data_IF_339248091160
#
_entry.id   IF_339248091160
#
_cell.length_a   1.000
_cell.length_b   1.000
_cell.length_c   1.000
_cell.angle_alpha   90.00
_cell.angle_beta   90.00
_cell.angle_gamma   90.00
#
_symmetry.space_group_name_H-M   'P 1'
#
loop_
_entity.id
_entity.type
_entity.pdbx_description
1 polymer ?
#
# COMPACT_ATOMS: atom_id res chain seq x y z
N UNK A 1 42.34 23.43 25.55
CA UNK A 1 42.43 22.87 24.13
C UNK A 1 41.43 21.84 23.72
N UNK A 2 40.65 22.15 23.02
CA UNK A 2 40.41 22.05 21.40
C UNK A 2 39.60 20.52 21.32
N UNK A 3 38.61 20.78 20.62
CA UNK A 3 37.75 21.19 19.90
C UNK A 3 36.45 20.24 19.81
N UNK A 4 35.30 20.09 19.77
CA UNK A 4 34.26 20.22 18.93
C UNK A 4 34.54 18.74 17.85
N UNK A 5 33.16 18.46 17.14
CA UNK A 5 31.89 18.63 16.26
C UNK A 5 31.16 17.47 16.26
N UNK A 6 29.70 17.73 16.63
CA UNK A 6 28.54 17.24 16.18
C UNK A 6 28.07 16.86 14.82
N UNK A 7 27.59 14.67 14.46
CA UNK A 7 27.13 14.55 13.36
C UNK A 7 25.73 14.67 13.82
N UNK A 8 24.76 14.88 12.82
CA UNK A 8 24.33 15.18 11.75
C UNK A 8 22.99 15.61 11.15
N UNK A 9 23.00 16.77 11.27
CA UNK A 9 21.89 17.05 10.57
C UNK A 9 21.13 16.07 9.51
N UNK A 10 20.22 15.75 9.24
CA UNK A 10 19.83 14.58 8.25
C UNK A 10 18.83 16.01 7.44
N UNK A 11 19.27 15.95 6.58
CA UNK A 11 18.62 17.17 5.18
C UNK A 11 17.19 17.21 5.48
N UNK A 12 16.96 18.66 5.97
CA UNK A 12 15.43 18.74 5.70
C UNK A 12 15.10 19.27 4.13
N UNK A 13 16.64 19.55 3.35
CA UNK A 13 16.35 19.76 1.96
C UNK A 13 15.70 18.72 0.77
N UNK A 14 15.85 17.44 1.42
CA UNK A 14 14.97 16.19 0.87
C UNK A 14 13.60 16.18 0.53
N UNK A 15 12.89 16.57 1.48
CA UNK A 15 11.21 17.05 1.33
C UNK A 15 11.00 18.24 0.76
N UNK A 16 11.45 19.06 0.73
CA UNK A 16 11.51 20.44 0.03
C UNK A 16 11.69 20.39 -1.41
N UNK A 17 12.65 19.28 -1.70
CA UNK A 17 13.10 19.01 -3.07
C UNK A 17 11.96 18.33 -3.96
N UNK A 18 11.30 17.11 -3.46
CA UNK A 18 10.27 16.41 -3.86
C UNK A 18 9.03 17.11 -3.92
N UNK A 19 9.23 18.52 -3.31
CA UNK A 19 8.30 18.96 -2.80
C UNK A 19 8.02 20.02 -4.35
N UNK A 20 8.81 20.64 -5.02
CA UNK A 20 9.17 21.39 -6.07
C UNK A 20 8.79 20.73 -7.18
N UNK A 21 9.62 19.40 -7.46
CA UNK A 21 9.17 18.68 -8.62
C UNK A 21 7.57 18.30 -9.01
N UNK A 22 6.92 18.80 -8.13
CA UNK A 22 5.19 18.60 -8.15
C UNK A 22 4.83 19.78 -8.66
N UNK A 23 5.64 20.78 -8.75
CA UNK A 23 5.13 22.39 -9.03
C UNK A 23 6.19 22.70 -10.25
N UNK A 24 6.14 22.13 -11.52
CA UNK A 24 6.47 22.09 -12.71
C UNK A 24 5.59 22.36 -13.86
N UNK A 25 4.70 23.57 -14.09
CA UNK A 25 3.63 23.65 -14.65
C UNK A 25 3.79 22.96 -16.00
N UNK A 26 3.25 22.24 -16.45
CA UNK A 26 3.26 21.51 -17.83
C UNK A 26 1.87 22.13 -18.76
N UNK A 27 2.41 23.64 -18.69
CA UNK A 27 1.89 24.38 -19.67
C UNK A 27 2.20 23.79 -21.11
N UNK A 28 0.87 23.54 -21.90
CA UNK A 28 0.28 23.42 -22.98
C UNK A 28 0.10 21.91 -23.28
N UNK A 29 -1.03 21.25 -21.99
CA UNK A 29 -1.50 20.48 -22.65
C UNK A 29 -3.52 20.98 -23.09
N UNK A 30 -3.38 21.87 -24.43
CA UNK A 30 -4.90 21.94 -24.75
C UNK A 30 -5.52 20.68 -25.14
N UNK A 31 -6.16 20.19 -24.56
CA UNK A 31 -7.18 18.73 -24.88
C UNK A 31 -8.17 19.63 -25.74
N UNK A 32 -8.25 19.54 -26.86
CA UNK A 32 -9.49 19.59 -27.90
C UNK A 32 -10.51 19.38 -27.06
N UNK A 33 -11.74 20.42 -26.52
CA UNK A 33 -13.17 19.81 -26.48
C UNK A 33 -13.90 19.26 -26.99
N UNK A 34 -14.17 17.82 -27.30
CA UNK A 34 -15.32 17.43 -28.41
C UNK A 34 -16.50 17.77 -27.56
N UNK A 35 -17.24 18.44 -27.90
CA UNK A 35 -18.44 18.56 -27.73
C UNK A 35 -19.24 17.59 -27.16
N UNK A 36 -20.10 17.45 -25.78
CA UNK A 36 -21.09 16.61 -25.95
C UNK A 36 -20.99 15.62 -25.22
N UNK A 37 -19.65 15.18 -24.43
CA UNK A 37 -19.43 14.24 -23.63
C UNK A 37 -18.79 14.47 -22.41
N UNK A 38 -19.72 14.11 -21.54
CA UNK A 38 -20.12 14.86 -20.08
C UNK A 38 -20.13 13.70 -19.52
N UNK A 39 -18.82 13.66 -18.87
CA UNK A 39 -18.54 12.61 -17.75
C UNK A 39 -19.44 12.79 -16.19
N UNK A 40 -20.61 13.07 -16.59
CA UNK A 40 -21.43 13.51 -15.79
C UNK A 40 -22.15 12.29 -14.83
N UNK A 41 -22.50 11.10 -15.93
CA UNK A 41 -23.45 10.31 -15.72
C UNK A 41 -22.64 9.40 -14.22
N UNK A 42 -23.78 8.85 -13.96
CA UNK A 42 -22.97 7.87 -12.63
C UNK A 42 -21.75 6.66 -12.58
N UNK A 43 -21.55 6.06 -12.50
CA UNK A 43 -20.25 4.99 -12.55
C UNK A 43 -20.03 4.44 -11.73
N UNK A 44 -19.82 2.77 -11.80
CA UNK A 44 -19.44 1.98 -11.30
C UNK A 44 -17.34 2.05 -11.92
N UNK A 45 -16.74 2.19 -10.46
CA UNK A 45 -14.91 2.26 -11.33
C UNK A 45 -14.60 1.65 -10.86
N UNK A 46 -13.64 0.67 -11.36
CA UNK A 46 -12.29 -0.26 -11.04
C UNK A 46 -10.82 0.73 -10.37
N UNK A 47 -10.21 0.54 -9.55
CA UNK A 47 -9.51 1.03 -9.66
C UNK A 47 -8.26 -0.24 -9.57
N UNK A 48 -7.06 0.02 -9.71
CA UNK A 48 -5.90 -0.50 -9.62
C UNK A 48 -4.58 0.47 -10.06
N UNK A 49 -3.51 0.23 -8.93
CA UNK A 49 -2.29 0.77 -8.86
C UNK A 49 -1.32 0.24 -8.30
N UNK A 50 -0.12 1.43 -8.51
CA UNK A 50 1.27 0.14 -7.65
C UNK A 50 2.14 1.22 -7.27
N UNK A 51 2.98 1.18 -6.33
CA UNK A 51 3.82 1.77 -6.30
C UNK A 51 4.67 1.71 -4.64
N UNK A 52 6.00 2.10 -4.62
CA UNK A 52 6.65 2.15 -3.29
C UNK A 52 6.14 2.38 -1.89
N UNK A 53 6.52 1.35 -1.44
CA UNK A 53 5.86 1.59 0.43
C UNK A 53 7.26 1.71 1.04
N UNK A 54 7.31 2.09 2.13
CA UNK A 54 7.71 2.26 3.39
C UNK A 54 6.70 2.03 4.96
N UNK A 55 8.10 1.39 5.51
CA UNK A 55 6.76 0.62 7.01
C UNK A 55 7.64 1.64 7.87
N UNK A 56 6.81 2.50 9.03
CA UNK A 56 6.71 3.35 10.21
C UNK A 56 6.31 2.61 11.43
N UNK A 57 6.69 4.23 12.72
CA UNK A 57 5.60 3.15 13.79
C UNK A 57 6.24 1.89 14.31
N UNK A 58 5.63 1.51 15.17
CA UNK A 58 6.11 -0.53 15.13
C UNK A 58 6.24 -1.17 14.80
N UNK A 59 5.66 -0.95 13.40
CA UNK A 59 6.53 -1.68 11.93
C UNK A 59 7.31 -1.46 11.36
N UNK A 60 8.08 -0.53 11.55
CA UNK A 60 9.40 -0.07 11.19
C UNK A 60 10.60 -0.96 11.86
N UNK A 61 10.16 -1.91 12.94
CA UNK A 61 11.01 -2.81 13.92
C UNK A 61 11.47 -4.11 12.98
N UNK A 62 9.96 -4.30 12.44
CA UNK A 62 9.86 -5.20 11.61
C UNK A 62 9.98 -5.49 10.39
N UNK A 63 10.14 -4.46 9.78
CA UNK A 63 9.87 -4.51 8.39
C UNK A 63 10.57 -3.04 7.66
N UNK A 64 11.14 -3.05 6.74
CA UNK A 64 11.35 -1.75 5.96
C UNK A 64 10.79 -1.08 4.87
N UNK A 65 11.06 -1.51 3.81
CA UNK A 65 10.88 -0.63 2.34
C UNK A 65 10.59 -2.19 1.24
N UNK A 66 9.28 -2.07 0.72
CA UNK A 66 8.31 -2.55 -0.39
C UNK A 66 7.95 -2.07 -1.64
N UNK A 67 6.95 -2.80 -2.07
CA UNK A 67 6.35 -1.99 -2.82
C UNK A 67 4.59 -2.82 -2.61
N UNK A 68 3.68 -2.20 -3.14
CA UNK A 68 2.51 -2.72 -2.55
C UNK A 68 1.16 -2.43 -3.97
N UNK A 69 0.13 -3.34 -4.25
CA UNK A 69 -0.64 -3.44 -5.14
C UNK A 69 -2.15 -2.31 -4.51
N UNK A 70 -2.67 -1.13 -4.96
CA UNK A 70 -3.92 -1.07 -4.39
C UNK A 70 -5.20 -1.39 -5.84
N UNK A 71 -5.93 -1.86 -5.28
CA UNK A 71 -6.94 -2.10 -5.92
C UNK A 71 -8.48 -1.38 -5.24
N UNK A 72 -9.59 -2.23 -5.89
CA UNK A 72 -10.71 -1.54 -5.57
C UNK A 72 -12.19 -1.25 -6.15
N UNK A 73 -13.13 -1.00 -5.89
CA UNK A 73 -14.34 -0.45 -6.32
C UNK A 73 -14.81 0.48 -5.77
N UNK A 74 -15.70 1.43 -6.40
CA UNK A 74 -15.72 2.67 -5.90
C UNK A 74 -17.23 2.90 -7.13
N UNK A 75 -18.68 3.04 -6.82
CA UNK A 75 -19.75 4.28 -7.27
C UNK A 75 -19.64 5.67 -7.14
N UNK A 76 -20.16 6.22 -8.18
CA UNK A 76 -19.84 7.08 -8.75
C UNK A 76 -21.13 8.13 -8.86
N UNK A 77 -21.88 9.03 -8.32
CA UNK A 77 -23.34 9.32 -8.46
C UNK A 77 -23.24 10.36 -9.66
N UNK A 78 -24.56 10.48 -9.80
CA UNK A 78 -24.34 11.23 -11.10
C UNK A 78 -24.01 12.89 -10.68
N UNK A 79 -23.84 13.99 -11.22
CA UNK A 79 -23.67 14.67 -10.72
C UNK A 79 -22.67 15.20 -10.01
N UNK A 80 -22.26 13.99 -8.93
CA UNK A 80 -21.41 14.13 -7.66
C UNK A 80 -20.11 14.18 -7.81
N UNK A 81 -19.04 14.68 -7.11
CA UNK A 81 -17.36 14.23 -6.84
C UNK A 81 -17.66 13.38 -5.89
N UNK A 82 -18.25 13.06 -5.19
CA UNK A 82 -18.21 11.93 -3.59
C UNK A 82 -18.14 10.59 -4.72
N UNK A 83 -17.29 10.02 -4.06
CA UNK A 83 -16.79 8.23 -4.37
C UNK A 83 -17.16 7.41 -3.18
N UNK A 84 -18.14 6.47 -3.31
CA UNK A 84 -17.64 5.52 -2.28
C UNK A 84 -18.14 4.00 -2.64
N UNK A 85 -17.19 3.53 -1.78
CA UNK A 85 -16.54 1.86 -2.24
C UNK A 85 -16.06 1.11 -1.47
N UNK A 86 -14.62 0.22 -1.50
CA UNK A 86 -13.98 -0.50 -1.21
C UNK A 86 -12.67 -0.49 -2.03
N UNK A 87 -12.04 -0.66 -0.81
CA UNK A 87 -10.34 -0.59 -1.06
C UNK A 87 -9.46 -1.86 -0.15
N UNK A 88 -8.72 -2.43 -1.01
CA UNK A 88 -7.83 -2.94 -0.88
C UNK A 88 -6.16 -3.35 -1.38
N UNK A 89 -5.29 -2.80 -0.50
CA UNK A 89 -4.22 -2.57 -0.56
C UNK A 89 -3.64 -3.95 -0.38
N UNK A 90 -2.49 -4.71 -1.26
CA UNK A 90 -1.80 -5.34 -0.75
C UNK A 90 -0.29 -5.05 -0.88
N UNK A 91 0.86 -5.03 0.03
CA UNK A 91 2.11 -4.50 0.76
C UNK A 91 2.46 -6.02 0.60
N UNK A 92 4.21 -5.93 -0.09
CA UNK A 92 5.16 -7.52 -0.12
C UNK A 92 6.48 -6.06 -0.36
N UNK A 93 7.44 -7.08 0.49
CA UNK A 93 9.16 -6.63 0.61
C UNK A 93 9.72 -7.59 0.74
N UNK A 94 11.26 -7.51 0.42
CA UNK A 94 12.37 -8.53 1.13
C UNK A 94 12.89 -7.45 2.28
N UNK A 95 12.74 -6.51 2.60
CA UNK A 95 13.66 -5.98 3.70
C UNK A 95 12.75 -6.26 5.12
N UNK A 96 12.90 -7.80 5.80
CA UNK A 96 12.06 -7.92 7.12
C UNK A 96 14.02 -7.88 7.82
N UNK A 97 13.65 -6.71 8.93
CA UNK A 97 14.86 -6.59 10.02
C UNK A 97 14.54 -7.78 11.02
N UNK A 98 13.80 -8.25 11.51
CA UNK A 98 13.21 -9.24 12.27
C UNK A 98 12.80 -10.68 12.07
N UNK A 99 14.49 -11.24 12.38
CA UNK A 99 14.77 -12.94 11.68
C UNK A 99 14.13 -13.64 13.15
N UNK A 100 12.82 -13.93 12.51
CA UNK A 100 12.07 -15.48 13.56
C UNK A 100 13.43 -16.48 13.30
N UNK A 101 13.67 -16.80 12.37
CA UNK A 101 14.64 -17.93 12.31
C UNK A 101 15.95 -17.91 12.97
N UNK A 102 16.68 -16.69 13.30
CA UNK A 102 17.77 -16.79 13.95
C UNK A 102 18.20 -17.75 15.34
N UNK A 103 17.14 -18.78 15.75
CA UNK A 103 17.66 -19.86 16.28
C UNK A 103 17.82 -20.68 15.85
N UNK A 104 17.50 -21.23 14.54
CA UNK A 104 17.49 -22.02 13.93
C UNK A 104 18.27 -21.78 12.59
N UNK A 105 19.37 -20.71 12.36
CA UNK A 105 20.33 -20.48 11.62
C UNK A 105 21.71 -20.76 12.11
N UNK A 106 22.29 -21.58 11.19
CA UNK A 106 24.14 -21.54 11.54
C UNK A 106 24.56 -20.29 11.48
N UNK A 107 25.58 -20.01 11.99
CA UNK A 107 26.45 -18.97 12.04
C UNK A 107 26.92 -18.13 10.28
N UNK A 108 26.81 -19.31 9.31
CA UNK A 108 26.87 -18.60 8.22
C UNK A 108 25.44 -18.48 7.47
N UNK A 109 24.07 -18.61 8.14
CA UNK A 109 23.15 -17.73 7.98
C UNK A 109 21.90 -18.91 7.54
N UNK A 110 22.47 -20.02 7.39
CA UNK A 110 21.64 -20.90 6.23
C UNK A 110 21.09 -21.83 7.67
N UNK A 111 19.69 -22.55 7.04
CA UNK A 111 18.93 -23.76 8.19
C UNK A 111 19.70 -25.27 7.08
N UNK A 112 19.80 -26.06 8.26
CA UNK A 112 20.00 -27.03 7.77
C UNK A 112 18.81 -28.29 7.25
N UNK A 113 18.71 -28.61 6.27
CA UNK A 113 18.02 -28.91 5.80
C UNK A 113 17.67 -30.62 5.42
N UNK A 114 16.88 -31.32 5.43
CA UNK A 114 16.19 -32.84 5.87
C UNK A 114 17.53 -33.93 5.15
N UNK A 115 18.89 -33.28 4.84
CA UNK A 115 19.46 -33.92 4.02
C UNK A 115 20.91 -33.82 4.48
N UNK A 116 21.10 -32.51 5.40
CA UNK A 116 22.02 -32.17 5.84
C UNK A 116 22.72 -31.55 5.08
N UNK A 117 22.38 -30.87 4.02
CA UNK A 117 22.49 -30.03 3.36
C UNK A 117 21.81 -28.56 3.83
N UNK A 118 22.39 -27.33 3.63
CA UNK A 118 22.40 -25.85 4.00
C UNK A 118 21.29 -25.79 3.09
N UNK A 119 20.55 -24.77 3.64
CA UNK A 119 18.83 -24.79 2.89
C UNK A 119 19.34 -22.79 3.46
N UNK A 120 19.00 -22.04 2.17
CA UNK A 120 18.47 -20.86 2.08
C UNK A 120 17.30 -20.61 1.84
N UNK A 121 16.71 -20.02 3.17
CA UNK A 121 15.73 -19.14 3.39
C UNK A 121 15.37 -17.96 3.75
N UNK A 122 14.81 -17.71 3.14
CA UNK A 122 14.55 -16.20 2.87
C UNK A 122 13.12 -15.47 3.54
N UNK A 123 13.58 -14.70 4.54
CA UNK A 123 11.95 -14.51 4.57
C UNK A 123 11.55 -12.65 3.86
N UNK A 124 10.18 -12.86 3.63
CA UNK A 124 9.40 -11.40 3.26
C UNK A 124 8.80 -11.47 4.14
N UNK A 125 8.36 -10.03 3.81
CA UNK A 125 6.98 -8.92 4.13
C UNK A 125 6.21 -9.43 3.52
N UNK A 126 4.77 -9.85 4.29
CA UNK A 126 3.22 -9.33 3.52
C UNK A 126 2.14 -8.87 4.41
N UNK A 127 1.67 -7.84 3.90
CA UNK A 127 0.56 -6.98 4.21
C UNK A 127 -0.23 -7.23 3.22
N UNK A 128 -1.82 -6.79 4.23
CA UNK A 128 -2.91 -6.44 3.31
C UNK A 128 -3.94 -5.36 4.34
N UNK A 129 -4.41 -4.64 3.32
CA UNK A 129 -5.26 -3.56 4.01
C UNK A 129 -6.41 -3.99 3.08
N UNK A 130 -7.53 -3.94 4.26
CA UNK A 130 -9.02 -4.09 3.27
C UNK A 130 -10.43 -3.38 3.85
N UNK A 131 -11.27 -2.74 3.49
CA UNK A 131 -12.03 -1.92 3.78
C UNK A 131 -13.13 -0.92 3.18
N UNK A 132 -14.27 -0.61 3.34
CA UNK A 132 -15.02 0.36 2.70
C UNK A 132 -14.40 1.85 2.74
N UNK A 133 -14.62 2.68 1.42
CA UNK A 133 -13.94 3.88 1.29
C UNK A 133 -14.65 5.06 0.84
N UNK A 134 -13.93 6.35 1.27
CA UNK A 134 -15.09 7.26 0.73
C UNK A 134 -14.02 8.28 0.21
N UNK A 135 -14.17 8.71 -1.06
CA UNK A 135 -13.64 9.36 -2.00
C UNK A 135 -14.37 10.61 -2.13
N UNK A 136 -12.91 11.96 -2.86
CA UNK A 136 -13.64 13.23 -2.92
C UNK A 136 -12.54 13.64 -4.00
N UNK A 137 -13.24 14.29 -5.17
CA UNK A 137 -11.98 15.45 -5.92
C UNK A 137 -12.62 16.62 -5.88
N UNK A 138 -11.88 17.68 -5.14
CA UNK A 138 -11.73 18.73 -5.22
C UNK A 138 -11.77 18.87 -6.67
N UNK A 139 -12.22 19.46 -7.62
CA UNK A 139 -12.49 20.31 -9.36
C UNK A 139 -10.91 21.60 -9.02
N UNK A 140 -10.38 20.51 -10.75
CA UNK A 140 -9.51 21.46 -11.04
C UNK A 140 -9.99 21.65 -12.16
N UNK A 141 -9.90 23.19 -12.26
CA UNK A 141 -10.28 23.69 -14.23
C UNK A 141 -11.71 23.20 -14.66
N UNK A 142 -11.70 23.06 -16.25
CA UNK A 142 -13.16 22.57 -16.30
C UNK A 142 -13.22 21.37 -16.50
N UNK A 143 -12.86 20.27 -16.26
CA UNK A 143 -13.29 18.70 -16.02
C UNK A 143 -13.92 18.86 -14.45
N UNK A 144 -15.08 18.33 -14.00
CA UNK A 144 -15.58 18.37 -12.72
C UNK A 144 -15.19 16.95 -12.16
N UNK A 145 -14.52 16.34 -12.96
CA UNK A 145 -14.15 14.78 -12.20
C UNK A 145 -12.45 14.08 -12.45
N UNK A 146 -11.66 15.77 -12.41
CA UNK A 146 -10.38 15.77 -12.41
C UNK A 146 -9.88 16.56 -11.40
N UNK A 147 -8.50 16.80 -10.61
CA UNK A 147 -8.44 17.22 -9.73
C UNK A 147 -7.25 16.69 -8.60
N UNK A 148 -7.65 17.23 -7.16
CA UNK A 148 -7.19 16.34 -6.21
C UNK A 148 -8.29 15.95 -5.47
N UNK A 149 -7.61 14.77 -5.65
CA UNK A 149 -8.23 13.68 -5.06
C UNK A 149 -7.80 13.37 -3.48
N UNK A 150 -9.08 12.95 -2.68
CA UNK A 150 -9.15 12.70 -1.31
C UNK A 150 -9.57 11.38 -0.92
N UNK A 151 -9.00 10.31 -0.89
CA UNK A 151 -9.65 9.25 -0.08
C UNK A 151 -9.23 8.39 1.08
N UNK A 152 -10.45 8.87 1.78
CA UNK A 152 -10.29 7.51 3.15
C UNK A 152 -11.25 6.66 3.00
N UNK A 153 -10.55 5.46 3.98
CA UNK A 153 -11.10 3.86 4.07
C UNK A 153 -10.50 3.59 5.68
N UNK A 154 -11.95 3.04 5.71
CA UNK A 154 -12.10 2.80 7.05
C UNK A 154 -11.46 0.96 7.17
N UNK A 155 -11.05 -0.01 7.99
CA UNK A 155 -10.70 -1.21 7.51
C UNK A 155 -10.12 -2.33 8.43
N UNK A 156 -9.51 -3.15 8.32
CA UNK A 156 -8.74 -4.03 9.03
C UNK A 156 -7.68 -4.22 7.87
N UNK A 157 -6.61 -4.26 8.82
CA UNK A 157 -4.65 -4.00 8.53
C UNK A 157 -4.34 -5.30 9.04
N UNK A 158 -3.25 -6.23 8.18
CA UNK A 158 -2.69 -7.56 8.95
C UNK A 158 -1.53 -7.46 8.30
N UNK A 159 -0.35 -8.08 8.80
CA UNK A 159 1.22 -8.57 8.24
C UNK A 159 1.38 -9.36 9.07
N UNK A 160 2.49 -10.30 7.92
CA UNK A 160 3.07 -11.00 8.80
C UNK A 160 4.15 -11.39 7.95
N UNK A 161 5.87 -11.85 8.72
CA UNK A 161 6.35 -12.78 8.01
C UNK A 161 6.19 -13.61 7.33
N UNK A 162 6.57 -13.97 6.02
CA UNK A 162 6.16 -14.72 5.11
C UNK A 162 7.45 -15.58 5.26
N UNK A 163 7.66 -16.89 5.34
CA UNK A 163 8.79 -17.59 4.97
C UNK A 163 8.97 -18.20 3.35
N UNK A 164 10.05 -18.36 2.69
CA UNK A 164 9.97 -18.58 1.73
C UNK A 164 10.86 -19.94 1.87
N UNK A 165 10.45 -20.94 0.63
CA UNK A 165 10.91 -22.19 0.81
C UNK A 165 12.39 -22.48 0.12
N UNK A 166 13.34 -23.12 0.66
CA UNK A 166 14.27 -23.53 -0.48
C UNK A 166 13.46 -24.46 -1.53
N UNK A 167 13.62 -24.21 -2.87
CA UNK A 167 13.35 -25.37 -3.91
C UNK A 167 13.76 -26.78 -4.17
N UNK A 168 15.06 -26.77 -3.20
CA UNK A 168 15.82 -28.51 -3.63
C UNK A 168 15.87 -28.64 -2.16
N UNK A 169 15.72 -28.13 -0.54
CA UNK A 169 15.74 -28.53 0.32
C UNK A 169 14.56 -28.41 0.93
N UNK A 170 14.40 -29.29 1.66
CA UNK A 170 12.38 -29.14 2.96
C UNK A 170 13.75 -29.30 4.30
N UNK A 171 13.01 -28.07 4.58
CA UNK A 171 13.38 -27.76 6.14
C UNK A 171 12.16 -27.94 7.09
N UNK A 172 12.29 -29.84 7.85
CA UNK A 172 11.13 -30.23 8.17
C UNK A 172 10.56 -28.66 9.65
N UNK A 173 11.93 -28.35 10.22
CA UNK A 173 11.07 -27.38 11.29
C UNK A 173 10.05 -25.71 10.85
N UNK A 174 10.11 -26.23 9.60
CA UNK A 174 9.14 -25.18 8.41
C UNK A 174 8.28 -25.82 7.76
N UNK A 175 7.92 -26.78 8.52
CA UNK A 175 6.14 -26.98 7.65
C UNK A 175 5.35 -26.67 7.91
N UNK A 176 4.43 -26.90 7.28
CA UNK A 176 3.21 -25.95 6.87
C UNK A 176 2.32 -25.66 8.35
N UNK A 177 2.06 -26.48 9.00
CA UNK A 177 1.87 -27.14 10.17
C UNK A 177 2.74 -26.04 11.42
N UNK A 178 3.78 -25.50 10.85
CA UNK A 178 4.22 -25.06 12.13
C UNK A 178 4.44 -23.43 11.43
N UNK A 179 4.55 -23.41 10.70
CA UNK A 179 4.68 -21.69 9.86
C UNK A 179 4.04 -20.61 10.87
N UNK A 180 2.42 -21.07 10.93
CA UNK A 180 1.42 -19.85 11.81
C UNK A 180 2.57 -19.78 13.18
N UNK A 181 3.70 -20.63 13.57
CA UNK A 181 4.24 -20.01 15.07
C UNK A 181 5.25 -19.18 14.62
N UNK A 182 5.53 -18.86 13.32
CA UNK A 182 6.78 -18.00 12.90
C UNK A 182 6.02 -16.87 12.48
N UNK A 183 4.72 -16.86 11.89
CA UNK A 183 4.66 -15.52 11.05
C UNK A 183 4.84 -14.56 11.78
N UNK A 184 4.58 -14.41 12.90
CA UNK A 184 3.92 -13.39 13.74
C UNK A 184 3.24 -12.72 13.09
N UNK A 185 1.64 -13.02 12.77
CA UNK A 185 0.62 -12.62 12.21
C UNK A 185 -0.19 -11.72 13.26
N UNK A 186 0.29 -9.96 12.59
CA UNK A 186 -0.50 -9.08 13.65
C UNK A 186 -1.41 -8.45 12.48
N UNK A 187 -2.74 -7.98 13.33
CA UNK A 187 -3.64 -7.18 12.65
C UNK A 187 -4.44 -6.43 13.61
N UNK A 188 -5.84 -6.04 13.13
CA UNK A 188 -6.22 -4.98 13.26
C UNK A 188 -7.26 -3.84 12.60
N UNK A 189 -8.03 -3.14 13.44
CA UNK A 189 -8.39 -2.06 12.88
C UNK A 189 -7.68 -1.04 12.14
N UNK A 190 -7.78 -0.41 11.13
CA UNK A 190 -6.81 0.81 10.48
C UNK A 190 -7.50 1.55 9.87
N UNK A 191 -7.06 2.63 9.73
CA UNK A 191 -7.72 3.89 8.90
C UNK A 191 -6.30 4.02 7.41
N UNK A 192 -7.02 4.17 6.59
CA UNK A 192 -5.72 4.64 5.20
C UNK A 192 -6.53 5.91 4.99
N UNK A 193 -5.82 6.90 4.12
CA UNK A 193 -5.81 8.05 3.65
C UNK A 193 -5.20 8.05 2.90
N UNK A 194 -5.70 8.18 1.46
CA UNK A 194 -4.98 8.54 -0.04
C UNK A 194 -5.27 10.08 -0.13
N UNK A 195 -4.08 11.11 -0.67
CA UNK A 195 -4.06 12.29 -1.32
C UNK A 195 -3.19 12.38 -2.33
N UNK A 196 -4.11 12.86 -3.71
CA UNK A 196 -3.30 13.00 -5.06
C UNK A 196 -4.29 13.74 -6.44
N UNK A 197 -3.64 13.80 -7.14
CA UNK A 197 -3.92 14.08 -8.07
C UNK A 197 -5.10 12.62 -8.84
N UNK A 198 -6.44 13.31 -9.29
CA UNK A 198 -7.33 11.99 -9.88
C UNK A 198 -7.82 12.92 -11.93
N UNK A 199 -7.26 11.91 -12.04
CA UNK A 199 -8.09 12.66 -13.92
C UNK A 199 -9.33 11.19 -13.95
N UNK A 200 -10.51 11.67 -14.43
CA UNK A 200 -11.23 10.89 -14.90
C UNK A 200 -11.97 12.00 -16.69
N UNK A 201 -11.01 11.56 -17.79
CA UNK A 201 -10.84 12.72 -19.06
C UNK A 201 -12.54 12.17 -19.09
N UNK A 202 -13.25 13.26 -20.00
CA UNK A 202 -14.44 13.78 -20.57
C UNK A 202 -14.49 12.65 -21.87
N UNK A 203 -13.27 12.00 -22.82
CA UNK A 203 -13.51 11.14 -23.82
C UNK A 203 -13.72 9.77 -23.41
N UNK A 204 -13.27 9.59 -21.86
CA UNK A 204 -13.17 8.36 -21.40
C UNK A 204 -11.53 7.89 -21.73
N UNK A 205 -11.02 8.17 -22.48
CA UNK A 205 -9.83 7.24 -23.28
C UNK A 205 -8.54 7.05 -21.94
N UNK A 206 -8.26 8.22 -21.25
CA UNK A 206 -7.05 7.79 -19.82
C UNK A 206 -7.25 8.27 -18.97
N UNK A 207 -7.84 8.06 -17.85
CA UNK A 207 -8.10 7.87 -16.68
C UNK A 207 -7.39 6.93 -14.73
N UNK A 208 -7.06 8.05 -14.54
CA UNK A 208 -5.98 7.56 -13.66
C UNK A 208 -5.88 8.52 -12.25
N UNK A 209 -4.84 8.06 -11.54
CA UNK A 209 -4.80 8.70 -10.26
C UNK A 209 -3.39 8.21 -9.56
N UNK A 210 -2.73 9.51 -9.16
CA UNK A 210 -1.04 9.46 -8.70
C UNK A 210 -1.31 10.39 -7.37
N UNK A 211 -0.13 9.81 -6.67
CA UNK A 211 -0.32 10.51 -4.56
C UNK A 211 0.01 9.70 -3.55
N UNK A 212 -0.32 10.32 -2.83
CA UNK A 212 0.91 9.73 -1.47
C UNK A 212 -0.47 8.71 -0.68
N UNK A 213 -0.02 7.86 0.22
CA UNK A 213 -1.28 7.62 1.10
C UNK A 213 -0.39 7.17 2.44
N UNK A 214 -0.78 7.08 3.13
CA UNK A 214 -0.92 6.45 4.36
C UNK A 214 -2.08 5.28 5.32
N UNK A 215 -1.51 4.30 5.51
CA UNK A 215 -1.77 3.73 6.30
C UNK A 215 -1.67 3.60 7.83
N UNK A 216 -2.33 3.91 8.65
CA UNK A 216 -1.98 3.95 10.45
C UNK A 216 -3.36 2.33 11.19
N UNK A 217 -2.20 1.53 11.32
CA UNK A 217 -2.87 0.09 12.14
C UNK A 217 -2.65 0.60 13.62
N UNK A 218 -3.81 0.51 13.69
CA UNK A 218 -3.93 -0.30 15.63
C UNK A 218 -4.06 -1.51 16.13
N UNK A 219 -2.78 -2.34 15.92
CA UNK A 219 -2.80 -3.99 15.80
C UNK A 219 -2.42 -4.75 16.94
N UNK A 220 -2.46 -5.95 17.04
CA UNK A 220 -1.89 -6.38 17.95
C UNK A 220 -1.96 -7.97 17.21
N UNK A 221 -1.31 -9.16 18.28
CA UNK A 221 -0.44 -10.34 17.59
C UNK A 221 -1.93 -11.25 17.82
N UNK A 222 -2.20 -12.06 16.31
CA UNK A 222 -3.19 -12.96 16.28
C UNK A 222 -3.04 -14.37 16.27
N UNK A 223 -1.65 -14.44 16.92
CA UNK A 223 -1.09 -15.99 17.40
C UNK A 223 -1.55 -16.57 18.80
N UNK A 224 -2.32 -17.20 19.32
CA UNK A 224 -1.89 -17.80 20.72
C UNK A 224 -0.46 -18.27 21.07
N UNK A 225 0.54 -18.58 20.16
CA UNK A 225 1.30 -19.04 20.39
C UNK A 225 3.17 -18.49 19.29
N UNK A 226 4.21 -18.41 19.86
CA UNK A 226 5.57 -17.61 18.84
C UNK A 226 6.52 -18.82 19.27
N UNK A 227 6.72 -19.23 18.13
CA UNK A 227 7.75 -20.39 18.70
C UNK A 227 9.10 -19.80 19.10
N UNK A 228 9.68 -18.79 18.24
CA UNK A 228 11.08 -18.05 18.91
C UNK A 228 10.53 -17.83 20.12
N UNK A 229 9.75 -17.18 20.16
CA UNK A 229 9.47 -16.76 22.27
C UNK A 229 9.43 -17.87 23.09
N UNK A 230 8.99 -18.91 22.22
CA UNK A 230 8.60 -20.56 23.60
C UNK A 230 7.26 -19.92 24.26
N UNK A 231 6.44 -19.06 24.43
CA UNK A 231 5.31 -18.36 24.80
C UNK A 231 4.36 -18.44 24.08
N UNK A 232 2.95 -17.30 24.44
CA UNK A 232 2.37 -16.24 24.26
C UNK A 232 3.13 -14.77 23.54
N UNK A 233 2.87 -14.68 22.09
CA UNK A 233 3.60 -13.16 22.19
C UNK A 233 2.82 -12.21 22.85
N UNK A 234 2.95 -10.96 23.05
CA UNK A 234 2.59 -9.79 23.89
C UNK A 234 1.52 -9.29 23.05
N UNK A 235 0.70 -8.88 24.60
CA UNK A 235 -1.02 -8.62 24.16
C UNK A 235 -0.84 -7.22 24.30
N UNK A 236 0.31 -6.51 23.88
CA UNK A 236 -0.14 -5.16 23.87
C UNK A 236 0.00 -4.66 22.45
N UNK A 237 -0.96 -3.74 22.07
CA UNK A 237 -1.16 -2.83 21.47
C UNK A 237 -0.34 -2.04 20.44
N UNK A 238 -0.22 -2.35 19.18
CA UNK A 238 0.96 -1.83 18.19
C UNK A 238 0.27 -0.75 17.28
N UNK A 239 1.08 0.45 17.14
CA UNK A 239 1.26 1.54 16.31
C UNK A 239 1.44 0.86 14.96
N UNK A 240 1.06 0.53 13.89
CA UNK A 240 1.64 0.17 12.95
C UNK A 240 1.70 0.94 11.93
N UNK A 241 2.24 1.59 11.02
CA UNK A 241 2.29 2.80 9.99
C UNK A 241 3.00 2.25 8.41
N UNK A 242 1.98 2.68 7.67
CA UNK A 242 2.69 2.10 5.75
C UNK A 242 2.54 3.67 5.24
N UNK A 243 3.57 4.44 4.66
CA UNK A 243 3.78 5.13 4.05
C UNK A 243 4.00 4.86 2.60
N UNK A 244 3.03 5.28 1.27
CA UNK A 244 3.62 5.22 0.10
C UNK A 244 2.87 6.36 -0.66
N UNK A 245 3.83 5.75 -1.90
CA UNK A 245 3.19 6.49 -3.15
C UNK A 245 2.63 5.53 -4.13
N UNK A 246 1.61 6.32 -4.33
CA UNK A 246 0.88 5.04 -5.49
C UNK A 246 0.42 5.84 -7.28
N UNK A 247 0.85 5.49 -7.94
CA UNK A 247 0.00 5.24 -9.37
C UNK A 247 -1.07 4.38 -9.67
N UNK A 248 -1.93 4.68 -10.46
CA UNK A 248 -2.89 3.68 -11.12
C UNK A 248 -3.81 4.22 -11.84
N UNK A 249 -4.70 3.12 -12.55
CA UNK A 249 -5.24 3.72 -13.69
C UNK A 249 -7.04 2.80 -13.06
N UNK A 250 -8.04 3.61 -13.45
CA UNK A 250 -9.51 3.94 -13.52
C UNK A 250 -10.13 3.08 -14.95
N UNK A 251 -10.95 2.35 -14.50
CA UNK A 251 -11.60 1.98 -15.67
C UNK A 251 -13.40 1.86 -15.22
N UNK A 252 -14.26 3.30 -15.67
CA UNK A 252 -15.29 3.75 -15.43
C UNK A 252 -16.21 2.92 -16.49
N UNK A 253 -17.15 2.23 -15.52
CA UNK A 253 -18.15 1.81 -16.19
C UNK A 253 -19.54 3.05 -16.06
N UNK A 254 -19.83 3.95 -17.63
CA UNK A 254 -20.84 4.98 -16.96
C UNK A 254 -22.34 3.92 -17.15
N UNK A 255 -23.39 4.81 -16.74
CA UNK A 255 -24.96 4.33 -16.46
C UNK A 255 -25.55 5.27 -16.39
N UNK A 256 -25.74 6.15 -17.81
CA UNK A 256 -26.61 7.09 -18.16
C UNK A 256 -27.39 6.62 -19.01
N UNK A 257 -27.92 7.91 -20.17
CA UNK A 257 -28.95 7.93 -20.90
C UNK A 257 -27.66 8.37 -22.38
N UNK A 258 -27.52 7.06 -23.18
CA UNK A 258 -26.45 7.40 -24.32
C UNK A 258 -26.95 8.16 -24.87
N UNK A 259 -26.20 9.27 -25.38
CA UNK A 259 -25.96 10.01 -26.32
C UNK A 259 -27.48 9.55 -27.56
N UNK A 260 -28.53 10.54 -28.05
CA UNK A 260 -29.29 9.96 -28.69
C UNK A 260 -27.85 10.19 -29.93
N UNK A 261 -28.14 8.71 -30.77
CA UNK A 261 -27.04 8.82 -31.53
C UNK A 261 -28.34 9.95 -32.81
N UNK A 262 -27.90 10.58 -33.22
CA UNK A 262 -28.75 11.57 -34.34
C UNK A 262 -28.01 10.75 -36.00
N UNK A 263 -29.00 9.85 -36.18
CA UNK A 263 -28.71 9.41 -37.73
C UNK A 263 -28.56 10.65 -38.64
#
# INVERSE_FOLDING_TARGET
MERYIPFGKLKSGLLLGLLLMLLYPASCARAQGLAGARNLDRAVMIYAGYGPMISAGDLSERFGSGFAIDGGLAYLPANSNLQFGFRVLFGFGSDVKEDVLLGLRTNDGFLIGNQREPADIQLRQRQLFIGPNLGYTLRIGNNQRAGIHLNTAFGYFFHRISVQDDPVQSVPQLSEELLPGYDRLTGGFALHQFIGYQQLAFDRRLNFYIGADATVGFTSAQRSFDIPLGGPPSADGRTDIVLGLRAGLVIPFYFGEGREIFY
#
